data_IF_968060065050
#
_entry.id   IF_968060065050
#
_cell.length_a   1.000
_cell.length_b   1.000
_cell.length_c   1.000
_cell.angle_alpha   90.00
_cell.angle_beta   90.00
_cell.angle_gamma   90.00
#
_symmetry.space_group_name_H-M   'P 1'
#
loop_
_entity.id
_entity.type
_entity.pdbx_description
1 polymer ?
#
# COMPACT_ATOMS: atom_id res chain seq x y z
N UNK A 1 -92.35 6.85 -11.86
CA UNK A 1 -92.15 8.09 -12.84
C UNK A 1 -90.94 7.46 -13.40
N UNK A 2 -90.94 7.48 -14.84
CA UNK A 2 -90.27 6.88 -15.71
C UNK A 2 -89.05 6.60 -15.78
N UNK A 3 -88.79 5.62 -16.39
CA UNK A 3 -88.73 5.56 -18.36
C UNK A 3 -88.06 6.43 -19.12
N UNK A 4 -87.26 5.57 -20.52
CA UNK A 4 -86.91 5.54 -21.36
C UNK A 4 -85.33 6.13 -21.13
N UNK A 5 -84.55 4.81 -22.00
CA UNK A 5 -84.19 3.94 -23.36
C UNK A 5 -84.13 4.70 -24.76
N UNK A 6 -83.54 4.67 -25.63
CA UNK A 6 -83.43 5.07 -26.33
C UNK A 6 -81.85 5.11 -27.53
N UNK A 7 -82.58 4.27 -28.46
CA UNK A 7 -80.85 3.56 -28.81
C UNK A 7 -80.57 4.29 -30.26
N UNK A 8 -79.87 3.61 -31.09
CA UNK A 8 -78.32 3.95 -32.01
C UNK A 8 -78.92 3.86 -33.68
N UNK A 9 -77.76 4.40 -34.11
CA UNK A 9 -77.19 4.43 -35.87
C UNK A 9 -75.65 4.83 -35.83
N UNK A 10 -75.01 3.83 -36.87
CA UNK A 10 -75.32 2.60 -37.63
C UNK A 10 -74.16 2.65 -38.66
N UNK A 11 -73.83 1.02 -38.57
CA UNK A 11 -72.26 0.80 -39.45
C UNK A 11 -72.44 1.60 -40.74
N UNK A 12 -70.58 1.07 -41.09
CA UNK A 12 -70.53 0.48 -42.58
C UNK A 12 -68.88 0.11 -42.31
N UNK A 13 -68.81 -1.51 -42.25
CA UNK A 13 -67.84 -2.66 -42.98
C UNK A 13 -67.09 -2.16 -44.20
N UNK A 14 -66.94 -2.38 -44.83
CA UNK A 14 -66.05 -3.33 -46.03
C UNK A 14 -64.69 -3.84 -45.43
N UNK A 15 -64.41 -5.22 -45.76
CA UNK A 15 -63.33 -5.94 -45.94
C UNK A 15 -62.98 -6.14 -46.91
N UNK A 16 -61.69 -7.00 -47.29
CA UNK A 16 -61.14 -7.54 -48.43
C UNK A 16 -60.06 -6.54 -49.40
N UNK A 17 -58.91 -7.09 -49.94
CA UNK A 17 -58.26 -8.19 -49.65
C UNK A 17 -56.46 -7.66 -49.92
N UNK A 18 -56.06 -8.72 -49.95
CA UNK A 18 -54.41 -8.66 -50.10
C UNK A 18 -54.43 -9.42 -51.57
N UNK A 19 -53.40 -8.45 -52.15
CA UNK A 19 -52.80 -9.31 -53.62
C UNK A 19 -51.41 -8.31 -53.64
N UNK A 20 -50.48 -8.80 -53.72
CA UNK A 20 -49.28 -9.00 -53.69
C UNK A 20 -49.49 -9.61 -55.64
N UNK A 21 -48.92 -8.30 -56.28
CA UNK A 21 -48.13 -8.50 -57.46
C UNK A 21 -47.39 -7.45 -58.11
N UNK A 22 -46.42 -7.79 -58.45
CA UNK A 22 -45.42 -7.24 -59.52
C UNK A 22 -44.85 -5.71 -59.99
N UNK A 23 -43.28 -6.13 -59.71
CA UNK A 23 -42.44 -5.35 -60.89
C UNK A 23 -42.76 -3.97 -60.99
N UNK A 24 -41.15 -3.55 -60.77
CA UNK A 24 -40.58 -2.15 -61.66
C UNK A 24 -40.89 -1.66 -62.92
N UNK A 25 -41.27 -0.79 -62.99
CA UNK A 25 -40.47 0.28 -64.25
C UNK A 25 -40.88 1.75 -63.53
N UNK A 26 -39.64 2.48 -64.00
CA UNK A 26 -39.46 3.98 -63.32
C UNK A 26 -40.42 5.20 -63.89
N UNK A 27 -40.14 5.81 -63.26
CA UNK A 27 -40.14 7.19 -63.69
C UNK A 27 -40.16 8.02 -62.38
N UNK A 28 -39.28 9.67 -62.46
CA UNK A 28 -39.67 10.53 -61.86
C UNK A 28 -38.88 10.80 -60.18
N UNK A 29 -38.02 11.30 -60.22
CA UNK A 29 -37.35 11.78 -58.76
C UNK A 29 -38.40 12.94 -57.64
N UNK A 30 -38.59 11.87 -56.26
CA UNK A 30 -38.72 13.07 -55.43
C UNK A 30 -37.46 12.12 -54.60
N UNK A 31 -36.18 12.98 -54.69
CA UNK A 31 -35.63 12.19 -53.52
C UNK A 31 -35.43 12.76 -52.04
N UNK A 32 -36.50 11.46 -51.35
CA UNK A 32 -36.95 11.42 -50.23
C UNK A 32 -35.08 11.17 -49.07
N UNK A 33 -35.19 12.36 -48.70
CA UNK A 33 -34.24 11.98 -47.22
C UNK A 33 -33.94 10.37 -46.88
N UNK A 34 -33.02 9.63 -46.95
CA UNK A 34 -32.89 8.40 -46.53
C UNK A 34 -32.75 9.06 -44.85
N UNK A 35 -33.80 8.01 -44.33
CA UNK A 35 -33.86 8.64 -42.74
C UNK A 35 -32.67 8.70 -41.88
N UNK A 36 -32.14 9.63 -41.70
CA UNK A 36 -30.87 9.59 -41.10
C UNK A 36 -30.62 8.84 -39.56
N UNK A 37 -30.12 8.00 -39.96
CA UNK A 37 -29.80 7.03 -38.61
C UNK A 37 -29.43 7.48 -37.69
N UNK A 38 -30.11 8.75 -36.80
CA UNK A 38 -29.89 9.54 -36.02
C UNK A 38 -29.84 7.78 -34.45
N UNK A 39 -28.75 6.79 -34.37
CA UNK A 39 -29.09 6.79 -33.25
C UNK A 39 -28.38 6.88 -32.28
N UNK A 40 -29.33 7.50 -31.41
CA UNK A 40 -29.10 8.42 -29.81
C UNK A 40 -28.53 6.98 -28.81
N UNK A 41 -27.64 7.72 -28.12
CA UNK A 41 -27.02 6.92 -26.55
C UNK A 41 -28.38 6.67 -26.24
N UNK A 42 -29.54 7.59 -26.00
CA UNK A 42 -30.60 7.02 -25.52
C UNK A 42 -31.47 6.13 -25.88
N UNK A 43 -31.32 5.76 -27.56
CA UNK A 43 -32.63 4.65 -28.24
C UNK A 43 -31.51 3.65 -27.88
N UNK A 44 -30.56 3.04 -27.47
CA UNK A 44 -29.85 1.80 -27.03
C UNK A 44 -30.89 0.99 -26.10
N UNK A 45 -31.32 -0.33 -26.35
CA UNK A 45 -31.67 -1.05 -25.41
C UNK A 45 -30.84 -0.89 -24.04
N UNK A 46 -31.65 -1.06 -22.92
CA UNK A 46 -31.11 -1.32 -21.24
C UNK A 46 -30.31 -1.76 -21.47
N UNK A 47 -29.99 -3.22 -21.88
CA UNK A 47 -29.23 -3.90 -21.52
C UNK A 47 -28.10 -3.67 -22.01
N UNK A 48 -27.82 -3.24 -23.55
CA UNK A 48 -26.30 -2.78 -23.75
C UNK A 48 -26.02 -1.08 -23.22
N UNK A 49 -26.61 -0.75 -22.19
CA UNK A 49 -27.25 0.80 -21.22
C UNK A 49 -25.93 0.46 -20.58
N UNK A 50 -26.59 -1.02 -19.58
CA UNK A 50 -26.27 -1.20 -18.63
C UNK A 50 -24.65 -1.70 -18.63
N UNK A 51 -24.51 -2.21 -19.95
CA UNK A 51 -22.73 -2.58 -20.46
C UNK A 51 -21.82 -1.74 -20.13
N UNK A 52 -22.45 -0.78 -21.53
CA UNK A 52 -21.65 0.66 -21.37
C UNK A 52 -21.61 1.75 -20.08
N UNK A 53 -22.40 1.23 -18.96
CA UNK A 53 -22.36 2.48 -17.62
C UNK A 53 -21.90 1.30 -16.95
N UNK A 54 -21.97 0.08 -17.05
CA UNK A 54 -20.75 -0.62 -16.08
C UNK A 54 -19.34 -1.03 -16.29
N UNK A 55 -18.79 -0.32 -17.61
CA UNK A 55 -17.57 0.10 -17.71
C UNK A 55 -17.10 1.48 -17.35
N UNK A 56 -17.86 2.12 -16.86
CA UNK A 56 -17.49 3.48 -16.51
C UNK A 56 -16.75 3.66 -15.19
N UNK A 57 -16.00 4.56 -14.82
CA UNK A 57 -15.92 5.20 -13.34
C UNK A 57 -16.78 4.98 -12.67
N UNK A 58 -17.14 4.42 -11.08
CA UNK A 58 -18.72 4.85 -10.21
C UNK A 58 -18.37 6.43 -9.84
N UNK A 59 -17.80 7.43 -10.56
CA UNK A 59 -17.21 8.67 -9.71
C UNK A 59 -17.96 9.66 -11.23
N UNK A 60 -18.31 8.70 -12.31
CA UNK A 60 -19.10 9.86 -13.05
C UNK A 60 -20.33 9.01 -13.28
N UNK A 61 -21.14 8.00 -13.14
CA UNK A 61 -21.97 7.41 -12.89
C UNK A 61 -23.35 8.35 -12.63
N UNK A 62 -22.98 9.54 -11.75
CA UNK A 62 -23.87 10.58 -10.85
C UNK A 62 -24.20 11.28 -11.83
N UNK A 63 -23.29 11.65 -12.77
CA UNK A 63 -23.30 12.92 -13.82
C UNK A 63 -24.42 12.22 -14.93
N UNK A 64 -24.26 10.83 -15.23
CA UNK A 64 -25.43 10.25 -15.96
C UNK A 64 -26.45 10.06 -15.99
N UNK A 65 -26.51 9.88 -14.45
CA UNK A 65 -27.89 10.01 -13.70
C UNK A 65 -28.71 11.03 -13.69
N UNK A 66 -27.95 12.22 -14.05
CA UNK A 66 -28.18 13.81 -13.84
C UNK A 66 -29.07 13.90 -15.35
N UNK A 67 -28.26 13.03 -16.44
CA UNK A 67 -28.57 13.81 -18.35
C UNK A 67 -29.94 13.70 -18.26
N UNK A 68 -30.69 12.24 -17.71
CA UNK A 68 -32.12 11.77 -18.10
C UNK A 68 -33.09 10.81 -17.41
N UNK A 69 -33.85 11.12 -17.68
CA UNK A 69 -35.04 9.90 -16.71
C UNK A 69 -34.86 8.50 -17.05
N UNK A 70 -34.46 8.40 -18.31
CA UNK A 70 -34.07 6.66 -18.85
C UNK A 70 -32.45 6.61 -17.90
N UNK A 71 -31.72 6.95 -18.18
CA UNK A 71 -30.28 6.83 -17.22
C UNK A 71 -30.35 6.55 -15.49
N UNK A 72 -31.44 7.75 -15.16
CA UNK A 72 -31.42 7.40 -13.87
C UNK A 72 -31.94 6.40 -13.87
N UNK A 73 -32.94 5.46 -13.97
CA UNK A 73 -33.50 4.84 -14.10
C UNK A 73 -32.93 3.17 -14.16
N UNK A 74 -31.86 3.37 -15.05
CA UNK A 74 -31.33 1.92 -15.49
C UNK A 74 -29.89 2.26 -14.26
N UNK A 75 -29.27 3.65 -13.88
CA UNK A 75 -28.40 3.61 -13.41
C UNK A 75 -28.74 3.24 -11.47
N UNK A 76 -29.99 2.78 -11.91
CA UNK A 76 -30.64 1.91 -10.37
C UNK A 76 -30.44 0.34 -10.18
N UNK A 77 -30.08 -0.24 -11.71
CA UNK A 77 -29.62 -1.69 -11.42
C UNK A 77 -28.73 -1.81 -10.54
N UNK A 78 -28.56 -2.62 -9.52
CA UNK A 78 -27.62 -3.17 -9.27
C UNK A 78 -27.00 -3.33 -9.24
N UNK A 79 -26.79 -4.60 -10.45
CA UNK A 79 -25.39 -5.29 -11.03
C UNK A 79 -24.74 -4.27 -11.47
N UNK A 80 -24.38 -2.91 -11.92
CA UNK A 80 -23.62 -2.36 -12.69
C UNK A 80 -22.74 -1.30 -11.44
N UNK A 81 -23.43 -1.24 -9.91
CA UNK A 81 -23.15 -0.46 -8.73
C UNK A 81 -22.06 -1.77 -8.28
N UNK A 82 -22.66 -3.14 -8.33
CA UNK A 82 -21.76 -4.59 -7.69
C UNK A 82 -20.25 -4.17 -8.69
N UNK A 83 -20.56 -4.15 -10.38
CA UNK A 83 -19.36 -4.37 -10.75
C UNK A 83 -18.35 -3.32 -10.79
N UNK A 84 -18.72 -2.04 -10.34
CA UNK A 84 -17.68 -0.93 -9.89
C UNK A 84 -16.94 -1.47 -8.08
N UNK A 85 -17.90 -1.57 -7.58
CA UNK A 85 -17.40 -2.43 -6.28
C UNK A 85 -16.55 -3.13 -6.04
N UNK A 86 -16.53 -3.77 -7.45
CA UNK A 86 -15.59 -5.07 -7.53
C UNK A 86 -14.15 -4.82 -8.31
N UNK A 87 -14.55 -3.98 -9.06
CA UNK A 87 -13.44 -3.87 -10.09
C UNK A 87 -12.83 -2.35 -9.32
N UNK A 88 -13.00 -1.81 -8.64
CA UNK A 88 -12.18 -0.42 -7.96
C UNK A 88 -11.79 -0.72 -6.38
N UNK A 89 -12.64 -1.67 -5.43
CA UNK A 89 -12.19 -2.06 -4.46
C UNK A 89 -12.13 -3.54 -3.78
N UNK A 90 -11.83 -3.94 -4.84
CA UNK A 90 -11.70 -5.08 -4.47
C UNK A 90 -12.68 -6.21 -3.66
N UNK A 91 -13.81 -5.85 -4.05
CA UNK A 91 -15.20 -6.50 -3.03
C UNK A 91 -15.22 -7.94 -3.55
N UNK A 92 -14.75 -8.85 -2.32
CA UNK A 92 -15.04 -10.46 -2.69
C UNK A 92 -16.75 -10.59 -2.05
N UNK A 93 -17.46 -11.12 -2.55
CA UNK A 93 -18.69 -12.08 -2.86
C UNK A 93 -18.66 -13.02 -1.96
N UNK A 94 -19.33 -12.99 -0.50
CA UNK A 94 -19.71 -14.05 0.15
C UNK A 94 -20.81 -14.23 0.13
N UNK A 95 -21.52 -15.46 -0.75
CA UNK A 95 -23.04 -15.67 -0.64
C UNK A 95 -23.71 -15.37 0.98
N UNK A 96 -22.84 -15.34 1.50
CA UNK A 96 -23.58 -15.22 2.94
C UNK A 96 -24.30 -13.46 3.41
N UNK A 97 -23.15 -12.71 2.53
CA UNK A 97 -23.29 -11.22 3.08
C UNK A 97 -24.18 -10.70 2.09
N UNK A 98 -24.96 -11.06 1.08
CA UNK A 98 -26.11 -10.27 0.46
C UNK A 98 -27.53 -10.73 1.06
N UNK A 99 -27.73 -12.18 1.77
CA UNK A 99 -28.66 -12.00 2.59
C UNK A 99 -29.16 -11.60 3.87
N UNK A 100 -28.17 -11.24 4.57
CA UNK A 100 -28.31 -11.09 5.53
C UNK A 100 -28.31 -9.27 6.00
N UNK A 101 -27.82 -8.52 4.73
CA UNK A 101 -27.90 -7.21 5.44
C UNK A 101 -28.94 -5.92 4.71
N UNK A 102 -29.66 -6.49 3.53
CA UNK A 102 -30.77 -5.79 3.10
C UNK A 102 -30.47 -4.92 2.22
N UNK A 103 -29.06 -4.54 2.08
CA UNK A 103 -28.47 -3.24 1.04
C UNK A 103 -28.05 -3.53 0.07
N UNK A 104 -28.10 -2.11 -0.91
CA UNK A 104 -28.41 -2.27 -2.16
C UNK A 104 -26.26 -2.06 -2.49
N UNK A 105 -25.64 -2.62 -3.48
CA UNK A 105 -24.29 -2.44 -4.04
C UNK A 105 -24.21 -0.44 -4.23
N UNK A 106 -24.91 0.10 -4.54
CA UNK A 106 -24.65 1.35 -4.70
C UNK A 106 -24.95 2.16 -3.61
N UNK A 107 -26.15 1.77 -2.43
CA UNK A 107 -25.53 2.21 -1.25
C UNK A 107 -24.02 1.50 -0.56
N UNK A 108 -23.93 0.96 -1.32
CA UNK A 108 -22.64 0.24 -0.59
C UNK A 108 -21.59 1.12 -0.99
N UNK A 109 -21.60 1.45 -2.33
CA UNK A 109 -20.28 2.24 -2.93
C UNK A 109 -20.59 3.71 -2.20
N UNK A 110 -21.99 4.40 -2.41
CA UNK A 110 -22.05 5.60 -2.18
C UNK A 110 -21.65 6.23 -0.93
N UNK A 111 -22.27 5.55 -0.03
CA UNK A 111 -21.91 5.94 1.63
C UNK A 111 -20.84 4.82 2.44
N UNK A 112 -20.38 3.89 1.71
CA UNK A 112 -19.22 3.63 2.34
C UNK A 112 -17.72 3.34 1.53
N UNK A 113 -17.57 3.15 0.21
CA UNK A 113 -16.38 2.50 -0.34
C UNK A 113 -15.99 4.50 -0.84
N UNK A 114 -16.87 4.76 -1.79
CA UNK A 114 -16.66 6.26 -1.94
C UNK A 114 -16.19 6.93 -1.08
N UNK A 115 -16.98 7.32 -0.19
CA UNK A 115 -16.77 8.06 1.08
C UNK A 115 -15.41 8.17 1.93
N UNK A 116 -14.75 6.75 2.18
CA UNK A 116 -13.96 6.14 2.89
C UNK A 116 -12.83 5.43 2.47
N UNK A 117 -12.69 5.81 0.63
CA UNK A 117 -11.68 5.76 0.45
C UNK A 117 -10.16 5.93 0.19
N UNK A 118 -9.94 7.15 0.71
CA UNK A 118 -9.12 7.47 1.03
C UNK A 118 -8.03 7.05 2.72
N UNK A 119 -9.01 6.66 2.94
CA UNK A 119 -8.22 5.56 4.64
C UNK A 119 -7.71 4.15 4.14
N UNK A 120 -8.09 3.79 2.98
CA UNK A 120 -7.22 2.18 2.22
C UNK A 120 -6.24 2.25 1.72
N UNK A 121 -5.34 1.25 2.39
CA UNK A 121 -4.09 1.19 2.17
C UNK A 121 -2.98 1.14 3.98
N UNK A 122 -1.75 1.47 3.84
CA UNK A 122 -0.94 1.09 4.80
C UNK A 122 -0.81 2.50 5.75
N UNK A 123 -0.91 2.40 6.81
CA UNK A 123 -0.57 3.41 7.71
C UNK A 123 0.22 3.88 9.14
N UNK A 124 0.66 4.65 9.43
CA UNK A 124 1.60 4.36 10.81
C UNK A 124 0.86 5.90 11.71
N UNK A 125 0.71 5.35 12.97
CA UNK A 125 0.73 6.39 14.15
C UNK A 125 1.55 7.18 14.11
N UNK A 126 1.16 8.75 14.53
CA UNK A 126 2.23 9.46 14.90
C UNK A 126 2.35 9.40 16.64
N UNK A 127 1.61 8.94 16.85
CA UNK A 127 1.35 8.65 19.00
C UNK A 127 2.25 7.23 18.97
N UNK A 128 2.37 6.25 18.44
CA UNK A 128 2.71 5.27 18.32
C UNK A 128 3.46 4.75 16.97
N UNK A 129 4.95 5.00 17.32
CA UNK A 129 5.75 4.46 16.02
C UNK A 129 6.33 2.96 15.61
N UNK A 130 5.58 2.36 16.92
CA UNK A 130 5.91 0.85 16.98
C UNK A 130 4.96 -0.19 16.27
N UNK A 131 3.79 0.46 16.03
CA UNK A 131 2.54 0.11 15.27
C UNK A 131 2.58 0.20 13.52
N UNK A 132 1.90 -0.23 12.95
CA UNK A 132 1.76 -0.32 11.35
C UNK A 132 -0.11 -0.50 11.45
N UNK A 133 -0.94 0.34 10.76
CA UNK A 133 -2.12 0.01 10.12
C UNK A 133 -2.75 -0.43 9.02
N UNK A 134 -3.18 -1.63 8.59
CA UNK A 134 -3.32 -1.95 7.24
C UNK A 134 -4.95 -1.56 7.09
N UNK A 135 -5.60 -0.54 6.55
CA UNK A 135 -6.98 -0.23 6.56
C UNK A 135 -7.25 -1.49 5.26
N UNK A 136 -8.33 -1.85 4.74
CA UNK A 136 -9.06 -3.03 3.67
C UNK A 136 -9.97 -3.11 3.90
N UNK A 137 -10.61 -3.48 2.84
CA UNK A 137 -12.53 -3.78 2.40
C UNK A 137 -11.91 -5.40 2.84
N UNK A 138 -13.10 -5.52 3.69
CA UNK A 138 -13.51 -6.71 4.34
C UNK A 138 -15.07 -6.96 4.44
N UNK A 139 -15.30 -7.72 3.26
CA UNK A 139 -16.81 -8.08 2.69
C UNK A 139 -17.84 -6.65 2.25
N UNK A 140 -18.66 -6.45 2.88
CA UNK A 140 -19.48 -4.89 3.25
C UNK A 140 -18.79 -3.99 4.33
N UNK A 141 -17.68 -3.89 4.77
CA UNK A 141 -17.11 -3.29 5.89
C UNK A 141 -15.62 -3.01 5.65
N UNK A 142 -15.37 -1.59 6.47
CA UNK A 142 -13.88 -1.41 6.25
C UNK A 142 -13.45 -1.75 7.66
N UNK A 143 -12.30 -2.52 7.50
CA UNK A 143 -11.77 -2.84 8.33
C UNK A 143 -10.17 -2.07 9.01
N UNK A 144 -10.02 -2.13 9.82
CA UNK A 144 -8.54 -1.38 10.30
C UNK A 144 -7.92 -2.42 11.10
N UNK A 145 -7.00 -3.03 10.57
CA UNK A 145 -5.99 -3.99 11.12
C UNK A 145 -4.81 -3.41 11.67
N UNK A 146 -4.46 -3.56 13.03
CA UNK A 146 -3.15 -3.18 13.85
C UNK A 146 -2.38 -4.44 13.83
N UNK A 147 -1.17 -3.71 13.61
CA UNK A 147 0.00 -4.57 13.27
C UNK A 147 0.16 -4.94 15.06
N UNK A 148 0.75 -6.57 15.16
CA UNK A 148 0.83 -6.96 16.76
C UNK A 148 2.31 -6.75 16.67
N UNK A 149 3.09 -6.74 17.95
CA UNK A 149 4.58 -7.35 18.18
C UNK A 149 4.37 -8.70 17.66
N UNK A 150 5.36 -9.41 17.32
CA UNK A 150 5.46 -10.71 16.67
C UNK A 150 6.30 -11.08 17.96
N UNK A 151 5.31 -12.28 17.91
CA UNK A 151 5.77 -13.06 19.02
C UNK A 151 6.32 -14.53 18.20
N UNK A 152 6.30 -14.29 17.07
CA UNK A 152 6.78 -15.78 16.39
C UNK A 152 8.43 -15.27 16.45
N UNK A 153 9.00 -16.61 17.00
CA UNK A 153 10.51 -16.79 17.02
C UNK A 153 11.39 -17.09 15.64
N UNK A 154 10.58 -16.90 14.17
CA UNK A 154 11.29 -16.46 13.04
C UNK A 154 10.74 -15.44 12.17
N UNK A 155 12.17 -14.68 11.28
CA UNK A 155 12.45 -14.08 10.70
C UNK A 155 10.95 -14.30 9.39
N UNK A 156 10.45 -15.83 8.97
CA UNK A 156 9.79 -15.72 7.88
C UNK A 156 7.92 -15.43 8.00
N UNK A 157 7.96 -15.73 9.80
CA UNK A 157 6.66 -15.74 9.42
C UNK A 157 5.65 -14.52 9.25
N UNK A 158 4.32 -14.80 8.84
CA UNK A 158 3.86 -13.91 8.84
C UNK A 158 3.61 -12.92 9.75
N UNK A 159 3.43 -11.36 9.90
CA UNK A 159 3.20 -10.35 10.42
C UNK A 159 1.60 -10.84 11.29
N UNK A 160 1.49 -10.97 12.43
CA UNK A 160 -0.21 -10.89 13.07
C UNK A 160 -0.45 -9.37 13.05
N UNK A 161 -1.61 -9.34 12.78
CA UNK A 161 -2.74 -8.25 12.34
C UNK A 161 -3.88 -8.54 13.26
N UNK A 162 -4.67 -7.67 13.89
CA UNK A 162 -5.54 -7.90 14.81
C UNK A 162 -6.76 -6.62 14.35
N UNK A 163 -8.05 -7.33 14.34
CA UNK A 163 -8.91 -5.92 13.85
C UNK A 163 -8.71 -4.75 15.10
N UNK A 164 -8.10 -3.54 15.11
CA UNK A 164 -8.38 -2.13 15.34
C UNK A 164 -9.65 -1.95 15.51
N UNK A 165 -10.51 -1.59 14.33
CA UNK A 165 -11.91 -0.95 13.96
C UNK A 165 -12.65 -1.32 13.01
N UNK A 166 -14.38 -1.43 12.70
CA UNK A 166 -14.60 -2.06 11.98
C UNK A 166 -15.60 -0.62 10.97
N UNK A 167 -15.82 -0.17 9.97
CA UNK A 167 -16.71 0.84 9.33
C UNK A 167 -17.86 -0.05 8.60
N UNK A 168 -18.91 -0.19 8.99
CA UNK A 168 -19.91 -1.35 8.28
C UNK A 168 -21.38 -0.63 8.11
N UNK A 169 -21.65 -0.63 7.06
CA UNK A 169 -22.88 0.15 6.77
C UNK A 169 -24.14 -0.70 8.04
N UNK A 170 -24.95 0.36 8.51
CA UNK A 170 -26.06 -0.33 9.43
C UNK A 170 -27.63 -0.17 8.38
N UNK A 171 -28.36 -0.72 8.30
CA UNK A 171 -29.76 -0.34 7.66
C UNK A 171 -30.13 0.91 8.32
N UNK A 172 -30.91 1.37 6.90
CA UNK A 172 -30.84 3.45 6.74
C UNK A 172 -30.69 4.43 7.18
N UNK A 173 -29.28 4.56 7.50
CA UNK A 173 -28.93 5.70 8.38
C UNK A 173 -27.36 5.96 7.80
N UNK A 174 -26.34 5.25 7.83
CA UNK A 174 -25.09 5.76 7.27
C UNK A 174 -24.07 4.95 8.21
N UNK A 175 -22.73 4.76 7.81
CA UNK A 175 -21.39 3.60 8.09
C UNK A 175 -21.63 4.33 9.34
N UNK A 176 -21.65 3.37 10.45
CA UNK A 176 -20.98 2.67 12.01
C UNK A 176 -19.92 2.18 12.04
N UNK A 177 -19.22 3.18 12.24
CA UNK A 177 -17.18 2.72 12.80
C UNK A 177 -17.63 2.12 14.13
N UNK A 178 -17.26 0.92 14.47
CA UNK A 178 -17.04 -0.36 15.49
C UNK A 178 -15.95 0.29 16.46
N UNK A 179 -15.30 -0.20 17.20
CA UNK A 179 -14.08 -0.56 17.98
C UNK A 179 -14.10 -1.64 18.09
N UNK A 180 -12.47 -2.51 17.78
CA UNK A 180 -12.92 -3.98 17.77
C UNK A 180 -12.00 -4.71 18.87
N UNK A 181 -11.35 -4.07 20.22
CA UNK A 181 -10.64 -4.59 21.08
C UNK A 181 -11.06 -5.02 22.28
N UNK A 182 -10.46 -5.84 22.60
CA UNK A 182 -11.62 -6.94 23.97
C UNK A 182 -11.52 -5.74 24.96
N UNK A 183 -10.51 -4.93 25.34
CA UNK A 183 -10.73 -3.67 26.30
C UNK A 183 -11.73 -2.60 26.39
N UNK A 184 -12.45 -2.45 24.94
CA UNK A 184 -13.26 -1.52 24.95
C UNK A 184 -13.86 -1.95 24.23
N UNK A 185 -15.11 -2.57 24.65
CA UNK A 185 -16.34 -3.52 23.97
C UNK A 185 -17.25 -2.73 23.64
N UNK A 186 -17.40 -1.32 23.86
CA UNK A 186 -18.82 -0.88 23.43
C UNK A 186 -18.23 1.07 23.38
N UNK A 187 -17.08 1.33 22.92
CA UNK A 187 -16.59 2.80 22.62
C UNK A 187 -17.59 3.42 21.57
N UNK A 188 -18.59 3.59 21.35
CA UNK A 188 -18.84 4.59 20.22
C UNK A 188 -17.64 5.95 19.73
N UNK A 189 -17.07 6.01 18.64
CA UNK A 189 -16.61 6.99 17.98
C UNK A 189 -17.53 8.26 17.71
N UNK A 190 -16.61 9.08 17.73
CA UNK A 190 -17.48 10.57 17.90
C UNK A 190 -17.45 11.04 16.29
N UNK A 191 -16.23 10.88 16.29
CA UNK A 191 -15.46 11.44 15.05
C UNK A 191 -14.53 10.99 13.99
N UNK A 192 -14.69 11.08 12.75
CA UNK A 192 -13.79 10.94 11.83
C UNK A 192 -12.99 11.90 11.15
N UNK A 193 -12.20 12.42 10.53
CA UNK A 193 -11.95 12.96 9.75
C UNK A 193 -10.45 12.92 9.23
N UNK A 194 -10.79 12.53 7.60
CA UNK A 194 -10.27 12.16 6.62
C UNK A 194 -9.62 13.40 6.09
N UNK A 195 -8.41 13.36 5.84
CA UNK A 195 -7.36 14.29 4.56
C UNK A 195 -6.97 12.99 3.69
N UNK A 196 -6.10 13.33 2.39
CA UNK A 196 -5.82 12.48 1.48
C UNK A 196 -4.52 11.67 2.14
N UNK A 197 -3.55 12.23 2.58
CA UNK A 197 -2.17 11.87 3.24
C UNK A 197 -2.48 11.44 4.98
N UNK A 198 -3.53 11.72 5.95
CA UNK A 198 -3.64 11.55 6.98
C UNK A 198 -5.20 11.22 7.33
N UNK A 199 -5.26 10.61 8.74
CA UNK A 199 -5.96 10.43 8.88
C UNK A 199 -6.52 10.67 10.37
N UNK A 200 -7.61 11.05 11.14
CA UNK A 200 -7.62 10.74 13.10
C UNK A 200 -9.29 10.48 13.20
N UNK A 201 -9.12 9.56 14.56
CA UNK A 201 -9.92 8.95 14.63
C UNK A 201 -10.04 9.53 16.06
N UNK A 202 -11.06 10.12 16.51
CA UNK A 202 -11.27 10.07 18.04
C UNK A 202 -12.10 9.12 18.98
N UNK A 203 -11.68 8.56 19.69
CA UNK A 203 -12.09 7.38 20.60
C UNK A 203 -12.85 8.50 22.10
N UNK A 204 -14.01 7.79 22.22
CA UNK A 204 -14.39 8.51 24.17
C UNK A 204 -13.69 7.74 24.84
N UNK A 205 -12.93 7.81 26.06
CA UNK A 205 -12.58 6.72 26.76
C UNK A 205 -13.46 7.10 27.99
N UNK A 206 -13.06 5.01 28.18
CA UNK A 206 -14.40 4.98 29.48
C UNK A 206 -13.50 5.42 30.84
N UNK A 207 -13.58 5.12 31.75
CA UNK A 207 -12.95 5.36 33.15
C UNK A 207 -13.06 4.33 32.92
N UNK A 208 -11.28 4.19 33.42
CA UNK A 208 -10.20 2.70 33.84
C UNK A 208 -10.26 2.17 35.35
N UNK A 209 -11.15 3.47 35.84
CA UNK A 209 -10.92 3.62 37.36
C UNK A 209 -11.67 2.45 38.09
N UNK A 210 -12.59 1.19 37.37
CA UNK A 210 -13.20 0.57 37.83
C UNK A 210 -12.93 -0.86 37.64
N UNK A 211 -12.49 -1.22 36.45
CA UNK A 211 -12.40 -2.58 35.58
C UNK A 211 -11.18 -3.09 34.91
N UNK A 212 -9.94 -3.10 35.90
CA UNK A 212 -8.74 -3.77 35.97
C UNK A 212 -8.78 -4.73 36.26
N UNK A 213 -8.83 -6.34 36.26
CA UNK A 213 -7.99 -7.44 37.33
C UNK A 213 -6.80 -7.49 37.46
N UNK A 214 -6.70 -8.26 38.41
CA UNK A 214 -5.50 -7.72 39.38
C UNK A 214 -4.08 -8.64 38.72
N UNK A 215 -4.47 -9.61 37.65
CA UNK A 215 -3.36 -9.96 37.38
C UNK A 215 -2.62 -9.40 35.76
N UNK A 216 -3.21 -7.78 35.61
CA UNK A 216 -2.96 -7.20 34.60
C UNK A 216 -1.86 -6.12 35.06
N UNK A 217 -1.31 -6.26 36.21
CA UNK A 217 -0.27 -5.13 36.82
C UNK A 217 1.50 -5.58 36.38
N UNK A 218 1.29 -6.52 36.15
CA UNK A 218 2.55 -7.20 35.62
C UNK A 218 3.59 -6.75 34.60
N UNK A 219 2.63 -6.48 33.53
CA UNK A 219 2.97 -5.86 31.95
C UNK A 219 2.96 -4.84 31.74
N UNK A 220 1.50 -3.78 32.26
CA UNK A 220 1.18 -2.72 31.79
C UNK A 220 1.27 -1.71 32.85
N UNK A 221 1.88 -1.99 33.96
CA UNK A 221 2.09 -1.27 35.05
C UNK A 221 2.68 0.11 34.80
N UNK A 222 3.60 0.16 33.86
CA UNK A 222 4.66 1.54 33.71
C UNK A 222 4.46 2.21 32.17
N UNK A 223 3.59 1.41 31.53
CA UNK A 223 2.70 2.19 29.60
C UNK A 223 2.04 3.27 30.04
N UNK A 224 0.57 3.32 31.03
CA UNK A 224 -0.06 3.90 31.71
C UNK A 224 0.06 5.31 32.57
N UNK A 225 1.43 5.52 32.36
CA UNK A 225 1.77 7.18 33.47
C UNK A 225 1.77 7.84 32.21
N UNK A 226 0.96 8.56 31.57
CA UNK A 226 0.80 9.60 30.74
C UNK A 226 -0.48 10.14 31.49
N UNK A 227 -0.20 11.11 32.30
CA UNK A 227 -1.37 11.86 33.33
C UNK A 227 -1.76 12.60 32.10
N UNK A 228 -2.59 12.46 31.32
CA UNK A 228 -3.20 13.25 30.47
C UNK A 228 -5.28 13.52 30.72
N UNK A 229 -5.21 14.48 31.32
CA UNK A 229 -6.57 14.84 31.78
C UNK A 229 -7.59 15.06 30.77
N UNK A 230 -7.61 14.21 29.62
CA UNK A 230 -8.17 14.46 28.26
C UNK A 230 -9.02 13.14 28.26
N UNK A 231 -10.46 13.46 27.90
CA UNK A 231 -11.80 12.67 27.85
C UNK A 231 -11.72 12.01 26.62
N UNK A 232 -10.83 12.28 25.77
CA UNK A 232 -10.58 11.47 24.50
C UNK A 232 -9.07 10.98 23.81
N UNK A 233 -9.59 10.07 23.33
CA UNK A 233 -8.42 9.49 22.82
C UNK A 233 -8.09 9.64 21.17
N UNK A 234 -7.17 10.84 20.76
CA UNK A 234 -7.20 11.08 19.49
C UNK A 234 -6.05 10.15 18.54
N UNK A 235 -6.08 9.16 17.61
CA UNK A 235 -5.21 8.46 16.97
C UNK A 235 -5.03 8.87 15.57
N UNK A 236 -3.73 9.36 15.54
CA UNK A 236 -3.59 10.12 14.11
C UNK A 236 -3.16 9.08 13.63
N UNK A 237 -2.91 8.99 11.69
CA UNK A 237 -2.56 8.56 11.48
C UNK A 237 -1.47 9.21 9.82
N UNK A 238 -0.76 8.62 9.48
CA UNK A 238 -0.02 8.79 8.15
C UNK A 238 -0.12 7.49 7.16
N UNK A 239 -0.37 8.51 5.92
CA UNK A 239 -0.07 7.78 4.78
C UNK A 239 1.42 6.59 4.69
N UNK A 240 1.56 5.64 4.01
CA UNK A 240 2.63 4.96 4.24
C UNK A 240 2.54 4.10 2.93
N UNK A 241 3.04 4.32 1.66
CA UNK A 241 3.35 3.62 0.45
C UNK A 241 4.28 2.80 0.37
N UNK A 242 4.12 1.70 0.04
CA UNK A 242 5.04 0.87 -1.21
C UNK A 242 5.67 1.03 -1.69
N UNK A 243 7.25 0.64 -2.23
CA UNK A 243 8.02 1.74 -3.18
C UNK A 243 7.75 0.88 -4.71
N UNK A 244 8.12 1.74 -5.52
CA UNK A 244 7.92 1.25 -6.74
C UNK A 244 9.06 0.11 -6.47
N UNK A 245 8.39 -0.81 -7.91
CA UNK A 245 9.35 -1.68 -8.64
C UNK A 245 9.97 -1.00 -9.36
N UNK A 246 11.36 -1.22 -9.75
CA UNK A 246 12.32 -1.32 -11.40
C UNK A 246 12.61 -2.76 -11.87
N UNK A 247 12.69 -3.15 -13.35
CA UNK A 247 13.03 -4.15 -13.84
C UNK A 247 15.05 -4.28 -13.04
N UNK A 248 15.48 -3.39 -13.42
CA UNK A 248 17.01 -3.12 -12.51
C UNK A 248 17.13 -3.27 -10.96
N UNK A 249 15.92 -3.82 -10.38
CA UNK A 249 16.18 -3.74 -9.08
C UNK A 249 16.78 -4.79 -8.29
N UNK A 250 17.99 -5.33 -7.59
CA UNK A 250 18.33 -6.01 -6.99
C UNK A 250 17.73 -7.15 -6.58
N UNK A 251 16.48 -6.92 -5.86
CA UNK A 251 15.32 -7.70 -5.48
C UNK A 251 13.67 -6.81 -5.22
N UNK A 252 13.21 -7.74 -5.21
CA UNK A 252 11.65 -6.78 -4.96
C UNK A 252 11.87 -5.78 -4.02
N UNK A 253 11.52 -4.84 -3.55
CA UNK A 253 11.39 -3.85 -2.52
C UNK A 253 10.11 -3.94 -1.75
N UNK A 254 10.21 -3.15 -0.91
CA UNK A 254 9.13 -3.80 0.40
C UNK A 254 9.42 -4.05 1.48
N UNK A 255 8.80 -3.91 2.49
CA UNK A 255 8.69 -4.65 3.71
C UNK A 255 9.17 -5.50 4.36
N UNK A 256 10.60 -5.24 5.34
CA UNK A 256 11.22 -6.36 5.77
C UNK A 256 10.77 -6.03 7.30
N UNK A 257 10.61 -7.58 8.08
CA UNK A 257 11.34 -7.33 9.87
C UNK A 257 12.58 -7.83 9.78
N UNK A 258 13.18 -7.51 11.06
CA UNK A 258 14.22 -7.56 11.92
C UNK A 258 14.19 -7.95 13.50
N UNK A 259 14.66 -9.24 13.42
CA UNK A 259 14.37 -9.33 15.21
C UNK A 259 15.76 -8.08 16.01
N UNK A 260 15.80 -7.65 16.90
CA UNK A 260 16.10 -6.65 17.43
C UNK A 260 16.72 -6.32 19.18
N UNK A 261 15.70 -7.35 19.42
CA UNK A 261 15.66 -7.91 20.79
C UNK A 261 14.18 -9.14 21.21
N UNK A 262 14.24 -9.93 22.75
CA UNK A 262 13.40 -10.93 22.36
C UNK A 262 11.98 -9.70 22.66
N UNK A 263 11.43 -8.55 22.87
CA UNK A 263 10.31 -7.90 22.79
C UNK A 263 10.41 -6.76 21.54
N UNK A 264 11.10 -7.00 20.71
CA UNK A 264 11.20 -5.64 19.72
C UNK A 264 11.54 -6.19 18.25
N UNK A 265 10.47 -6.30 17.55
CA UNK A 265 10.59 -6.51 15.94
C UNK A 265 11.06 -5.12 15.61
N UNK A 266 12.29 -4.80 14.84
CA UNK A 266 11.79 -3.77 13.55
C UNK A 266 11.74 -4.03 12.47
N UNK A 267 10.78 -3.00 11.42
CA UNK A 267 10.07 -2.71 10.85
C UNK A 267 10.56 -2.05 9.79
N UNK A 268 11.19 -2.97 8.62
CA UNK A 268 12.31 -1.87 7.60
C UNK A 268 12.14 -1.77 5.85
N UNK A 269 11.62 -0.37 5.51
CA UNK A 269 11.51 -0.37 4.24
C UNK A 269 12.89 -0.30 3.59
N UNK A 270 12.89 -1.59 2.41
CA UNK A 270 13.87 -1.03 1.47
C UNK A 270 13.51 -1.02 -0.04
N UNK A 271 14.17 0.65 -0.45
CA UNK A 271 13.54 0.82 -1.45
C UNK A 271 15.18 1.08 -2.30
N UNK A 272 14.98 1.10 -4.22
CA UNK A 272 15.86 2.08 -4.78
C UNK A 272 15.98 2.92 -5.08
N UNK A 273 17.30 3.31 -5.31
CA UNK A 273 17.60 4.75 -5.69
C UNK A 273 18.37 5.08 -6.85
N UNK A 274 18.58 4.54 -7.87
CA UNK A 274 19.42 4.29 -8.95
C UNK A 274 20.67 3.67 -8.22
N UNK A 275 21.81 4.31 -7.97
CA UNK A 275 23.28 3.95 -7.22
C UNK A 275 22.51 3.33 -5.61
N UNK A 276 21.95 3.77 -5.29
CA UNK A 276 22.05 3.33 -3.52
C UNK A 276 20.85 2.22 -3.54
N UNK A 277 20.97 1.82 -2.47
CA UNK A 277 18.96 1.01 -2.32
C UNK A 277 19.47 1.44 -0.42
N UNK A 278 18.26 2.01 0.14
CA UNK A 278 17.86 2.26 1.25
C UNK A 278 17.00 1.52 1.81
N UNK A 279 17.56 1.12 3.08
CA UNK A 279 16.47 0.15 3.67
C UNK A 279 16.64 1.26 5.02
N UNK A 280 14.89 1.77 4.94
CA UNK A 280 14.48 2.85 6.23
C UNK A 280 13.63 2.01 7.32
N UNK A 281 14.19 2.73 8.70
CA UNK A 281 12.80 1.98 9.53
C UNK A 281 11.79 2.70 10.09
N UNK A 282 10.85 2.12 9.36
CA UNK A 282 9.15 2.54 9.48
C UNK A 282 8.74 2.46 10.94
N UNK A 283 9.51 1.17 11.98
CA UNK A 283 8.67 0.92 13.17
C UNK A 283 10.27 1.04 13.82
N UNK A 284 10.79 1.79 14.47
CA UNK A 284 11.09 1.76 15.44
C UNK A 284 12.00 3.09 16.36
N UNK A 285 12.63 3.74 17.59
CA UNK A 285 12.49 4.55 18.65
C UNK A 285 13.96 5.87 18.10
N UNK A 286 14.33 5.15 16.77
CA UNK A 286 15.23 6.22 16.43
C UNK A 286 14.92 6.60 14.63
N UNK A 287 15.54 7.57 14.17
CA UNK A 287 15.69 7.70 12.53
C UNK A 287 16.88 6.97 12.34
N UNK A 288 16.43 6.23 11.68
CA UNK A 288 17.42 5.01 11.30
C UNK A 288 17.76 5.00 10.00
N UNK A 289 18.22 4.72 9.17
CA UNK A 289 18.50 4.28 7.94
C UNK A 289 19.85 3.58 7.47
N UNK A 290 19.81 2.33 6.98
CA UNK A 290 20.50 1.98 5.97
C UNK A 290 20.76 2.47 4.50
N UNK A 291 22.57 2.76 4.32
CA UNK A 291 22.37 3.13 2.81
C UNK A 291 23.10 2.44 2.39
N UNK A 292 23.21 1.62 1.08
CA UNK A 292 24.11 -0.08 0.29
C UNK A 292 24.06 0.98 -0.73
N UNK A 293 25.33 0.59 -1.25
CA UNK A 293 26.23 1.27 -2.37
C UNK A 293 26.36 -0.03 -3.06
N UNK A 294 25.79 0.11 -4.30
CA UNK A 294 24.95 -1.10 -5.02
C UNK A 294 26.61 -0.89 -6.50
N UNK A 295 27.28 -0.03 -6.21
CA UNK A 295 28.34 -0.03 -7.24
C UNK A 295 29.84 -0.44 -5.87
N UNK A 296 29.68 -0.73 -5.10
CA UNK A 296 30.84 -0.95 -3.86
C UNK A 296 30.57 -2.45 -3.47
N UNK A 297 30.55 -3.13 -4.57
CA UNK A 297 30.63 -5.03 -4.35
C UNK A 297 31.56 -5.56 -3.48
N UNK A 298 31.17 -6.50 -2.88
CA UNK A 298 32.93 -6.84 -1.82
C UNK A 298 32.72 -8.19 -2.50
N UNK A 299 34.23 -8.45 -2.94
CA UNK A 299 34.50 -9.91 -3.20
C UNK A 299 34.40 -10.90 -2.59
N UNK A 300 33.78 -11.59 -3.41
CA UNK A 300 33.31 -13.30 -2.43
C UNK A 300 34.30 -14.38 -2.88
N UNK A 301 35.23 -14.47 -1.88
CA UNK A 301 36.43 -15.23 -2.13
C UNK A 301 35.96 -16.71 -1.36
N UNK A 302 35.52 -17.21 -1.94
CA UNK A 302 34.85 -18.88 -1.64
C UNK A 302 34.30 -19.10 -0.17
N UNK A 303 33.88 -18.07 0.22
CA UNK A 303 33.40 -17.41 1.68
C UNK A 303 34.06 -17.94 2.55
N UNK A 304 35.24 -18.19 2.74
CA UNK A 304 36.19 -18.31 3.46
C UNK A 304 36.75 -16.92 4.15
N UNK A 305 36.68 -15.81 3.34
CA UNK A 305 37.04 -14.99 3.73
C UNK A 305 36.01 -14.23 4.55
N UNK A 306 34.59 -14.48 4.74
CA UNK A 306 33.93 -14.00 6.57
C UNK A 306 34.04 -14.76 7.43
N UNK A 307 35.26 -15.47 7.68
CA UNK A 307 35.90 -16.32 8.76
C UNK A 307 36.51 -15.43 9.36
N UNK A 308 37.21 -14.90 8.91
CA UNK A 308 38.31 -13.84 9.23
C UNK A 308 37.69 -12.16 9.66
N UNK A 309 37.52 -11.80 10.63
CA UNK A 309 36.85 -10.11 10.63
C UNK A 309 37.83 -9.36 10.36
N UNK A 310 39.32 -9.79 11.05
CA UNK A 310 39.91 -8.28 10.70
C UNK A 310 40.27 -8.34 9.30
N UNK A 311 39.93 -9.57 8.47
CA UNK A 311 40.13 -9.08 6.71
C UNK A 311 38.95 -8.64 6.16
N UNK A 312 38.06 -8.88 7.07
CA UNK A 312 36.70 -8.00 6.31
C UNK A 312 36.36 -6.58 6.75
N UNK A 313 37.08 -6.30 8.10
CA UNK A 313 37.39 -5.02 8.60
C UNK A 313 38.19 -3.98 7.59
N UNK A 314 39.15 -4.40 7.44
CA UNK A 314 40.44 -3.70 6.53
C UNK A 314 39.72 -3.78 4.86
N UNK A 315 39.02 -4.72 4.72
CA UNK A 315 38.49 -4.42 2.89
C UNK A 315 37.32 -3.38 2.87
N UNK A 316 36.51 -3.34 4.14
CA UNK A 316 35.51 -2.34 4.66
C UNK A 316 36.03 -0.73 4.11
N UNK A 317 37.21 -0.79 5.47
CA UNK A 317 37.95 0.37 5.59
C UNK A 317 38.73 1.28 4.31
N UNK A 318 39.09 -0.47 3.33
CA UNK A 318 39.67 0.54 2.55
C UNK A 318 38.73 1.15 1.14
N UNK A 319 37.56 0.60 0.96
CA UNK A 319 36.31 0.70 0.60
C UNK A 319 35.60 2.19 0.74
N UNK A 320 35.70 2.56 2.33
CA UNK A 320 35.23 3.55 3.00
C UNK A 320 36.04 4.86 2.43
N UNK A 321 37.54 4.63 2.91
CA UNK A 321 38.27 5.77 2.25
C UNK A 321 38.24 5.70 0.78
N UNK A 322 37.97 5.26 0.03
CA UNK A 322 37.58 5.50 -1.33
C UNK A 322 36.70 6.15 -1.64
N UNK A 323 35.74 6.43 -1.04
CA UNK A 323 34.17 6.74 -0.18
C UNK A 323 34.45 7.84 -0.51
N UNK A 324 34.93 8.05 0.70
CA UNK A 324 35.00 9.59 1.02
C UNK A 324 36.21 10.65 0.24
N UNK A 325 37.31 10.15 -0.27
CA UNK A 325 38.02 10.52 -1.09
C UNK A 325 37.19 10.93 -2.47
N UNK A 326 35.88 10.46 -2.47
CA UNK A 326 35.31 10.92 -3.99
C UNK A 326 34.44 11.70 -4.02
N UNK A 327 33.73 11.63 -2.17
CA UNK A 327 32.67 12.63 -1.97
C UNK A 327 33.63 14.12 -2.05
N UNK A 328 34.48 13.65 -1.62
CA UNK A 328 35.54 15.15 -1.15
C UNK A 328 35.74 16.20 -2.83
N UNK A 329 36.25 14.77 -3.51
CA UNK A 329 36.38 15.45 -5.28
C UNK A 329 35.53 16.07 -5.93
N UNK A 330 34.18 15.64 -5.40
CA UNK A 330 32.73 16.11 -5.55
C UNK A 330 32.18 17.03 -5.18
N UNK A 331 32.47 17.41 -4.15
CA UNK A 331 32.43 18.68 -3.80
C UNK A 331 33.24 19.54 -3.72
N UNK A 332 35.13 19.54 -4.07
CA UNK A 332 35.88 20.71 -4.19
C UNK A 332 35.46 20.75 -5.92
N UNK A 333 34.79 20.45 -6.82
CA UNK A 333 35.08 20.58 -8.02
C UNK A 333 33.69 21.50 -8.39
N UNK A 334 33.03 21.74 -7.83
CA UNK A 334 32.24 23.30 -8.01
C UNK A 334 32.89 24.57 -8.50
N UNK A 335 33.96 25.13 -8.72
CA UNK A 335 34.73 26.21 -8.67
C UNK A 335 35.65 25.48 -10.21
N UNK A 336 35.20 25.72 -11.46
CA UNK A 336 36.33 26.21 -12.32
C UNK A 336 37.12 24.84 -13.16
N UNK A 337 36.22 24.44 -14.08
CA UNK A 337 36.40 24.04 -15.62
C UNK A 337 35.73 24.00 -16.73
N UNK A 338 35.49 25.31 -17.67
CA UNK A 338 34.95 24.86 -19.08
C UNK A 338 35.88 24.27 -19.75
N UNK A 339 35.29 23.02 -19.90
CA UNK A 339 35.91 21.82 -21.26
C UNK A 339 37.11 21.63 -21.32
N UNK A 340 37.35 20.30 -21.14
CA UNK A 340 38.38 19.16 -21.53
C UNK A 340 37.16 17.88 -21.02
N UNK A 341 37.02 17.08 -22.30
CA UNK A 341 36.74 15.68 -22.37
C UNK A 341 37.58 14.84 -21.50
N UNK A 342 36.45 14.17 -20.79
CA UNK A 342 37.08 13.30 -19.46
C UNK A 342 37.44 11.85 -20.48
N UNK A 343 38.66 11.80 -20.95
CA UNK A 343 38.76 10.19 -21.08
C UNK A 343 39.59 9.84 -19.45
N UNK A 344 38.32 8.66 -19.07
CA UNK A 344 38.84 7.41 -18.32
C UNK A 344 39.89 6.50 -18.29
N UNK A 345 40.80 6.20 -17.61
CA UNK A 345 41.62 5.00 -17.80
C UNK A 345 40.40 3.50 -17.86
N UNK A 346 40.06 2.94 -18.76
CA UNK A 346 39.06 2.16 -19.04
C UNK A 346 39.15 1.13 -17.88
N UNK A 347 37.37 1.24 -17.75
CA UNK A 347 36.75 0.17 -16.95
C UNK A 347 35.87 -0.15 -17.59
N UNK A 348 35.14 -1.54 -17.74
CA UNK A 348 34.28 -1.51 -18.41
C UNK A 348 32.72 -1.00 -18.69
N UNK A 349 32.14 -0.26 -19.37
CA UNK A 349 30.90 0.36 -19.73
C UNK A 349 30.15 -0.63 -19.54
N UNK A 350 29.10 -0.66 -18.51
CA UNK A 350 27.71 -1.48 -18.64
C UNK A 350 27.11 -0.48 -19.95
N UNK A 351 27.38 -1.59 -20.90
CA UNK A 351 26.75 -1.18 -22.11
C UNK A 351 27.30 -2.19 -23.19
N UNK A 352 27.54 -3.18 -23.08
CA UNK A 352 27.65 -4.64 -23.86
C UNK A 352 28.05 -5.70 -23.61
N UNK A 353 26.62 -5.88 -22.69
CA UNK A 353 26.18 -7.71 -22.44
C UNK A 353 24.79 -7.70 -22.24
N UNK A 354 24.26 -7.94 -23.68
CA UNK A 354 22.91 -8.71 -23.60
C UNK A 354 23.43 -9.99 -23.26
N UNK A 355 23.50 -10.61 -22.33
CA UNK A 355 24.11 -11.70 -21.60
C UNK A 355 22.81 -11.62 -20.09
N UNK A 356 22.30 -12.20 -20.15
CA UNK A 356 21.35 -12.62 -18.63
C UNK A 356 22.50 -12.20 -17.80
N UNK A 357 21.59 -11.28 -16.57
CA UNK A 357 22.65 -11.46 -15.61
C UNK A 357 22.85 -12.75 -14.64
N UNK A 358 24.17 -13.37 -15.03
CA UNK A 358 24.75 -14.60 -14.97
C UNK A 358 24.54 -14.52 -13.35
N UNK A 359 23.37 -15.52 -13.06
CA UNK A 359 22.81 -15.98 -11.07
C UNK A 359 24.70 -16.04 -11.07
N UNK A 360 25.10 -15.51 -10.16
CA UNK A 360 26.58 -16.20 -9.48
C UNK A 360 25.92 -17.49 -8.57
N UNK A 361 26.91 -18.20 -8.40
CA UNK A 361 26.28 -19.17 -7.75
C UNK A 361 26.27 -18.62 -6.33
N UNK A 362 25.50 -18.74 -5.17
CA UNK A 362 25.69 -18.96 -3.98
C UNK A 362 26.73 -19.11 -3.45
N UNK A 363 27.54 -18.25 -2.42
CA UNK A 363 29.02 -19.30 -1.64
C UNK A 363 28.63 -19.34 -0.22
N UNK A 364 29.04 -20.39 0.14
CA UNK A 364 28.67 -20.31 1.80
C UNK A 364 29.65 -19.03 2.62
N UNK A 365 28.20 -19.28 3.17
CA UNK A 365 28.52 -18.07 4.00
C UNK A 365 28.34 -18.58 5.93
N UNK A 366 29.55 -17.71 6.82
CA UNK A 366 29.17 -18.11 8.10
C UNK A 366 29.78 -16.52 8.56
N UNK A 367 29.27 -16.45 9.68
CA UNK A 367 29.65 -15.08 10.50
C UNK A 367 30.94 -15.53 11.22
N UNK A 368 31.47 -14.26 10.97
CA UNK A 368 33.12 -13.59 11.14
C UNK A 368 33.10 -14.37 12.95
N UNK A 369 34.30 -14.79 13.29
CA UNK A 369 34.74 -14.98 14.17
C UNK A 369 34.72 -13.78 15.28
N UNK A 370 33.74 -13.92 16.61
CA UNK A 370 33.53 -12.78 17.13
C UNK A 370 32.33 -11.94 16.88
N UNK A 371 31.37 -12.24 15.68
CA UNK A 371 30.34 -11.62 15.14
C UNK A 371 29.08 -12.35 16.65
N UNK A 372 28.36 -11.64 17.16
CA UNK A 372 27.03 -11.57 17.71
C UNK A 372 25.65 -11.88 16.77
N UNK A 373 24.32 -12.27 17.15
CA UNK A 373 23.77 -12.59 16.25
C UNK A 373 22.49 -13.19 17.59
N UNK A 374 21.34 -12.04 17.26
CA UNK A 374 20.02 -12.82 17.90
C UNK A 374 19.21 -13.86 17.17
N UNK A 375 19.57 -14.13 15.89
CA UNK A 375 19.19 -15.33 15.12
C UNK A 375 20.34 -16.45 14.96
N UNK A 376 20.14 -17.37 15.41
CA UNK A 376 21.11 -18.35 15.11
C UNK A 376 20.74 -19.42 13.57
N UNK A 377 19.29 -18.64 13.27
CA UNK A 377 19.04 -19.32 11.86
C UNK A 377 18.60 -18.79 10.83
N UNK A 378 19.61 -18.00 10.75
CA UNK A 378 20.17 -16.99 9.39
C UNK A 378 20.95 -18.29 8.14
N UNK A 379 20.17 -17.72 6.86
CA UNK A 379 20.75 -18.52 5.80
C UNK A 379 22.47 -18.74 5.70
N UNK A 380 22.87 -20.24 5.25
CA UNK A 380 24.40 -20.39 5.45
C UNK A 380 24.94 -20.38 3.56
N UNK A 381 24.26 -19.35 3.18
CA UNK A 381 24.83 -19.28 1.75
C UNK A 381 24.26 -17.71 1.21
N UNK A 382 25.56 -16.98 0.85
CA UNK A 382 24.84 -15.67 0.53
C UNK A 382 25.38 -15.16 -1.46
N UNK A 383 24.91 -13.89 -2.32
CA UNK A 383 24.67 -14.09 -3.45
C UNK A 383 25.79 -13.09 -3.74
N UNK A 384 25.57 -11.75 -2.68
CA UNK A 384 26.22 -10.65 -2.74
C UNK A 384 26.50 -10.05 -1.66
N UNK A 385 27.74 -9.14 -1.34
CA UNK A 385 27.66 -8.67 -0.20
C UNK A 385 28.15 -7.13 -0.71
N UNK A 386 27.80 -6.09 -0.06
CA UNK A 386 28.18 -4.82 -0.49
C UNK A 386 28.41 -3.32 0.79
N UNK A 387 29.47 -2.23 0.54
CA UNK A 387 29.78 -1.79 1.33
C UNK A 387 28.21 -1.00 1.53
N UNK A 388 27.89 -0.74 2.68
CA UNK A 388 26.90 -0.23 3.22
C UNK A 388 27.23 0.76 4.33
N UNK A 389 26.58 2.00 4.58
CA UNK A 389 26.42 2.96 5.60
C UNK A 389 25.00 3.10 6.67
N UNK A 390 25.45 2.71 7.79
CA UNK A 390 24.62 3.31 9.00
C UNK A 390 24.30 4.32 9.37
N UNK A 391 23.11 5.24 9.50
CA UNK A 391 22.92 6.04 9.87
C UNK A 391 21.93 6.67 10.35
N UNK A 392 22.40 7.06 11.58
CA UNK A 392 20.85 7.26 12.94
C UNK A 392 21.07 8.46 13.59
N UNK A 393 20.03 9.44 14.09
CA UNK A 393 19.99 9.95 14.82
C UNK A 393 19.22 9.93 16.16
N UNK A 394 20.27 10.08 17.68
CA UNK A 394 19.45 9.88 18.54
C UNK A 394 18.77 10.84 18.56
N UNK A 395 17.84 10.91 20.04
CA UNK A 395 17.38 12.00 20.26
C UNK A 395 17.72 12.85 20.99
N UNK A 396 17.63 14.14 20.79
CA UNK A 396 18.64 15.65 21.33
C UNK A 396 19.91 15.51 20.55
N UNK A 397 20.45 14.79 19.75
CA UNK A 397 21.72 15.37 19.09
C UNK A 397 21.05 15.84 17.53
N UNK A 398 21.84 16.51 17.51
CA UNK A 398 21.80 17.41 16.21
C UNK A 398 22.98 16.87 14.83
N UNK A 399 24.09 16.12 15.03
CA UNK A 399 24.52 15.66 13.90
C UNK A 399 24.60 13.76 14.25
N UNK A 400 24.07 13.55 13.07
CA UNK A 400 23.79 11.78 12.47
C UNK A 400 24.93 11.13 12.64
N UNK A 401 25.03 10.04 13.15
CA UNK A 401 25.96 9.25 12.75
C UNK A 401 25.99 8.17 12.45
N UNK A 402 27.25 8.14 11.09
CA UNK A 402 27.52 7.41 10.53
C UNK A 402 28.38 6.31 10.73
N UNK A 403 27.84 5.21 10.78
CA UNK A 403 28.94 3.88 10.45
C UNK A 403 28.91 2.89 9.42
N UNK A 404 30.33 2.46 8.69
CA UNK A 404 30.12 1.70 8.34
C UNK A 404 29.62 0.06 8.29
N UNK A 405 28.92 -0.52 7.25
CA UNK A 405 28.64 -1.86 7.45
C UNK A 405 28.86 -2.70 6.44
N UNK A 406 28.66 -4.06 6.35
CA UNK A 406 28.52 -5.34 5.61
C UNK A 406 27.02 -5.30 5.02
N UNK A 407 26.69 -4.99 4.17
CA UNK A 407 25.48 -5.47 3.69
C UNK A 407 25.40 -6.85 2.98
N UNK A 408 24.82 -7.60 3.31
CA UNK A 408 24.66 -9.47 3.12
C UNK A 408 23.37 -9.47 2.51
N UNK A 409 23.17 -9.96 0.95
CA UNK A 409 22.07 -10.56 0.20
C UNK A 409 21.99 -11.96 0.50
N UNK A 410 21.22 -12.87 1.13
CA UNK A 410 21.10 -14.42 0.98
C UNK A 410 20.21 -14.71 -0.13
N UNK A 411 19.22 -14.09 -0.15
CA UNK A 411 17.93 -14.47 -1.28
C UNK A 411 16.80 -13.49 -1.49
N UNK A 412 15.97 -13.58 -2.17
CA UNK A 412 14.59 -12.65 -2.82
C UNK A 412 13.90 -12.18 -1.77
N UNK A 413 13.93 -12.59 -0.40
CA UNK A 413 13.30 -12.08 0.75
C UNK A 413 14.50 -11.74 2.22
N UNK A 414 15.33 -12.48 1.87
CA UNK A 414 16.48 -12.35 3.21
C UNK A 414 17.79 -11.67 2.79
N UNK A 415 17.91 -10.48 3.73
CA UNK A 415 19.09 -9.75 3.90
C UNK A 415 19.68 -9.91 5.43
N UNK A 416 20.93 -8.87 5.37
CA UNK A 416 21.07 -8.77 6.57
C UNK A 416 22.42 -7.94 6.36
N UNK A 417 22.82 -7.12 7.94
CA UNK A 417 24.03 -6.84 7.59
C UNK A 417 24.95 -6.81 9.27
N UNK A 418 26.18 -6.83 8.74
CA UNK A 418 27.23 -6.75 10.12
C UNK A 418 27.48 -4.84 10.45
N UNK A 419 27.61 -4.97 11.38
CA UNK A 419 28.08 -3.68 12.25
C UNK A 419 29.01 -4.15 12.78
N UNK A 420 30.20 -3.22 12.35
CA UNK A 420 31.57 -3.85 12.30
C UNK A 420 32.17 -3.57 14.12
N UNK A 421 31.75 -1.99 14.19
CA UNK A 421 31.96 -1.41 15.38
C UNK A 421 31.75 -2.74 16.64
N UNK A 422 30.61 -3.01 16.59
CA UNK A 422 29.45 -3.65 17.81
C UNK A 422 29.80 -5.24 17.48
N UNK A 423 30.11 -5.46 16.22
CA UNK A 423 30.65 -6.73 15.93
C UNK A 423 29.12 -7.61 16.35
N UNK A 424 28.41 -7.05 15.33
CA UNK A 424 26.36 -7.47 15.44
C UNK A 424 26.43 -7.74 14.20
N UNK A 425 25.69 -8.71 13.84
CA UNK A 425 24.72 -8.99 12.60
C UNK A 425 23.08 -9.34 12.86
N UNK A 426 22.40 -8.27 12.05
CA UNK A 426 21.27 -8.07 11.85
C UNK A 426 20.70 -8.94 10.72
N UNK A 427 19.52 -9.31 11.09
CA UNK A 427 18.73 -10.76 9.71
C UNK A 427 17.26 -10.13 9.54
N UNK A 428 17.13 -9.38 8.87
CA UNK A 428 15.71 -8.78 8.13
C UNK A 428 15.14 -9.80 7.00
N UNK A 429 13.91 -10.40 7.21
CA UNK A 429 13.09 -11.30 6.75
C UNK A 429 11.92 -10.26 5.61
N UNK A 430 11.88 -11.15 4.87
CA UNK A 430 10.93 -9.98 3.73
C UNK A 430 9.24 -10.46 4.66
N UNK A 431 8.31 -9.34 4.84
CA UNK A 431 6.89 -9.09 5.07
C UNK A 431 6.34 -9.83 3.90
N UNK A 432 5.63 -11.17 4.58
CA UNK A 432 4.99 -12.40 3.83
C UNK A 432 3.34 -11.80 3.23
N UNK A 433 2.95 -10.76 4.17
CA UNK A 433 1.54 -9.99 3.81
C UNK A 433 1.04 -9.13 2.61
N UNK A 434 0.16 -9.23 1.74
CA UNK A 434 0.01 -9.05 0.68
C UNK A 434 -0.77 -7.91 1.55
N UNK A 435 -0.57 -6.75 0.93
CA UNK A 435 -1.26 -5.54 1.27
C UNK A 435 -1.95 -4.90 0.05
N UNK A 436 -3.65 -4.10 -0.07
CA UNK A 436 -3.97 -3.54 -1.12
C UNK A 436 -3.77 -2.24 -0.84
N UNK A 437 -3.84 -1.44 -1.92
CA UNK A 437 -4.27 -0.12 -1.83
C UNK A 437 -2.92 0.58 -1.39
N UNK A 438 -1.52 0.00 -1.49
CA UNK A 438 -0.42 0.38 -1.14
C UNK A 438 0.37 1.23 -1.87
N UNK A 439 0.26 1.18 -3.23
CA UNK A 439 1.38 1.47 -3.99
C UNK A 439 1.34 3.44 -4.17
N UNK A 440 2.42 4.00 -3.96
CA UNK A 440 2.49 5.32 -4.59
C UNK A 440 1.47 6.05 -5.79
N UNK A 441 0.89 7.08 -5.52
CA UNK A 441 0.38 7.49 -7.13
C UNK A 441 1.50 7.70 -7.94
N UNK A 442 2.91 8.39 -7.19
CA UNK A 442 3.64 8.67 -8.23
C UNK A 442 4.87 8.53 -7.37
N UNK A 443 5.99 8.54 -7.95
CA UNK A 443 7.34 8.67 -7.60
C UNK A 443 7.73 9.52 -6.87
N UNK A 444 7.29 10.52 -6.68
CA UNK A 444 7.28 12.55 -6.49
C UNK A 444 6.91 11.81 -4.70
N UNK A 445 4.96 11.05 -4.78
CA UNK A 445 4.80 10.97 -3.76
C UNK A 445 5.18 10.46 -2.75
N UNK A 446 5.87 8.99 -3.60
CA UNK A 446 6.76 8.33 -2.77
C UNK A 446 7.92 8.70 -2.03
N UNK A 447 8.51 9.89 -2.90
CA UNK A 447 9.41 10.72 -2.25
C UNK A 447 8.99 11.79 -0.69
N UNK A 448 7.85 12.25 -0.71
CA UNK A 448 7.38 13.28 -0.03
C UNK A 448 6.81 12.33 1.50
N UNK A 449 6.29 11.15 1.18
CA UNK A 449 6.09 10.22 2.00
C UNK A 449 6.98 10.27 3.11
N UNK A 450 8.23 9.93 2.48
CA UNK A 450 9.63 9.50 2.83
C UNK A 450 10.03 10.68 3.67
N UNK A 451 9.82 11.41 3.10
CA UNK A 451 10.75 13.10 3.90
C UNK A 451 9.68 13.30 5.04
N UNK A 452 8.39 13.27 4.87
CA UNK A 452 7.12 13.06 5.94
C UNK A 452 7.76 12.38 7.53
N UNK A 453 8.10 11.09 6.73
CA UNK A 453 8.48 10.09 8.05
C UNK A 453 9.83 10.74 8.25
N UNK A 454 10.90 11.34 7.77
CA UNK A 454 12.34 11.90 8.54
C UNK A 454 11.86 12.99 9.43
N UNK A 455 10.79 14.06 9.07
CA UNK A 455 10.93 14.88 9.77
C UNK A 455 9.74 14.95 10.85
N UNK A 456 10.29 14.07 11.83
CA UNK A 456 9.95 13.65 13.04
C UNK A 456 9.95 14.78 14.11
N UNK A 457 8.90 15.27 14.72
CA UNK A 457 9.03 16.33 15.62
C UNK A 457 9.34 15.77 17.01
N UNK A 458 10.34 16.31 17.33
CA UNK A 458 11.52 15.48 18.49
C UNK A 458 10.52 15.48 19.57
#
# INVERSE_FOLDING_TARGET
>A
MAAAEGKPALAEKHLEEDVATRCCAGSGGILSPMPSLHCSLQDLPPELLVEIFALLPGTDLPCLALACTKFHHILHIDSIWRRRCREEFGVRETLEILKMIGMSYREVYTKLLHPYRNILGLWQPDDDYRRLLYVAVDGLCITGWMNRPCLNTHVDGPMQFQPLFRICLTERKSATLEYMDDFYSFSHSHHMQIRKDRFSIQWIKRDHRTDLPMWLKGEWGWVLVREDRQQYDCLTYRCVYLPPRHPDDLIRPGLFHSKYDGFRGKIAMLSFHGKYARVREIRGDFIWTLEIHLMRRIQLRDGEFFRNFNELSRVVQEIEEQVIREQQQQEDGTEESEGHGWQSPAQPSVGESGAAASEEQPVPFVLPVDVHSFDQDYPRTCRMCFYGVETFTLPGFADPMRLPVVFILFDENHFGFIWLEAKYFFLFGRVQNTFQNVEAPSGQAFLEMLSNIQSRPL
#
